data_IF_078794871583
#
_entry.id   IF_078794871583
#
_cell.length_a   1.000
_cell.length_b   1.000
_cell.length_c   1.000
_cell.angle_alpha   90.00
_cell.angle_beta   90.00
_cell.angle_gamma   90.00
#
_symmetry.space_group_name_H-M   'P 1'
#
loop_
_entity.id
_entity.type
_entity.pdbx_description
1 polymer ?
#
# COMPACT_ATOMS: atom_id res chain seq x y z
N UNK A 1 11.85 -14.06 25.43
CA UNK A 1 11.36 -13.30 24.34
C UNK A 1 10.98 -14.10 23.45
N UNK A 2 9.55 -14.15 22.55
CA UNK A 2 9.44 -15.11 21.45
C UNK A 2 9.24 -13.98 20.93
N UNK A 3 9.88 -14.80 19.77
CA UNK A 3 10.15 -13.93 17.89
C UNK A 3 9.25 -14.03 16.73
N UNK A 4 8.46 -13.34 16.64
CA UNK A 4 7.73 -13.30 15.67
C UNK A 4 8.18 -13.49 13.86
N UNK A 5 9.02 -12.71 14.08
CA UNK A 5 10.10 -12.16 13.24
C UNK A 5 11.25 -12.07 13.03
N UNK A 6 11.76 -12.53 11.93
CA UNK A 6 13.18 -11.36 11.77
C UNK A 6 13.39 -10.85 10.50
N UNK A 7 13.70 -9.46 10.13
CA UNK A 7 14.13 -8.90 9.36
C UNK A 7 15.91 -8.20 8.72
N UNK A 8 16.48 -8.91 8.15
CA UNK A 8 17.73 -8.72 7.96
C UNK A 8 18.55 -9.19 9.75
N UNK A 9 18.24 -9.96 10.39
CA UNK A 9 18.82 -10.34 11.31
C UNK A 9 17.90 -9.49 12.73
N UNK A 10 16.94 -8.25 12.59
CA UNK A 10 16.47 -7.52 13.39
C UNK A 10 14.95 -8.58 13.80
N UNK A 11 15.13 -8.82 15.29
CA UNK A 11 14.08 -9.19 15.61
C UNK A 11 12.86 -8.02 15.61
N UNK A 12 11.81 -9.11 15.35
CA UNK A 12 9.89 -8.62 16.03
C UNK A 12 9.51 -9.11 16.89
N UNK A 13 9.46 -8.93 17.91
CA UNK A 13 9.09 -9.24 19.13
C UNK A 13 7.53 -9.73 19.38
N UNK A 14 7.31 -10.89 19.27
CA UNK A 14 5.88 -11.08 20.01
C UNK A 14 5.41 -9.73 20.88
N UNK A 15 6.09 -9.03 21.83
CA UNK A 15 5.49 -7.97 22.76
C UNK A 15 5.33 -6.51 22.27
N UNK A 16 5.53 -6.39 20.94
CA UNK A 16 5.63 -5.18 19.56
C UNK A 16 4.23 -5.87 18.99
N UNK A 17 4.00 -7.08 18.94
CA UNK A 17 3.09 -7.03 18.11
C UNK A 17 1.92 -6.98 18.81
N UNK A 18 1.91 -7.26 20.52
CA UNK A 18 0.63 -6.98 21.64
C UNK A 18 0.72 -5.18 21.74
N UNK A 19 1.76 -4.84 21.84
CA UNK A 19 1.49 -3.29 21.95
C UNK A 19 1.24 -2.63 21.19
N UNK A 20 1.55 -2.66 19.52
CA UNK A 20 0.72 -2.47 18.90
C UNK A 20 -0.76 -2.86 18.52
N UNK A 21 -1.10 -3.96 19.05
CA UNK A 21 -2.50 -4.33 18.93
C UNK A 21 -3.30 -3.53 20.15
N UNK A 22 -2.42 -3.16 21.02
CA UNK A 22 -3.31 -2.62 22.43
C UNK A 22 -3.29 -1.00 21.98
N UNK A 23 -2.34 -0.61 21.05
CA UNK A 23 -2.50 0.81 20.96
C UNK A 23 -3.35 0.93 19.70
N UNK A 24 -3.55 -0.02 18.73
CA UNK A 24 -4.90 0.21 17.95
C UNK A 24 -6.46 0.11 18.60
N UNK A 25 -6.30 -0.77 19.82
CA UNK A 25 -7.35 -1.09 20.58
C UNK A 25 -8.11 0.16 21.47
N UNK A 26 -6.73 0.69 21.59
CA UNK A 26 -7.06 2.52 22.46
C UNK A 26 -7.28 3.62 21.39
N UNK A 27 -8.08 3.34 20.18
CA UNK A 27 -8.49 4.22 18.97
C UNK A 27 -9.59 4.19 19.09
N UNK A 28 -10.59 5.21 19.18
CA UNK A 28 -12.13 5.33 19.00
C UNK A 28 -12.52 4.70 17.87
N UNK A 29 -11.58 3.90 16.90
CA UNK A 29 -12.16 3.03 16.30
C UNK A 29 -12.68 1.70 16.43
N UNK A 30 -12.12 1.49 17.54
CA UNK A 30 -11.80 -0.16 18.05
C UNK A 30 -13.45 -0.69 18.30
N UNK A 31 -14.52 -0.08 17.72
CA UNK A 31 -15.74 -0.96 18.19
C UNK A 31 -15.79 -1.81 16.16
N UNK A 32 -14.69 -0.98 14.97
CA UNK A 32 -14.51 -1.85 13.92
C UNK A 32 -13.66 -3.12 13.73
N UNK A 33 -13.19 -3.42 14.86
CA UNK A 33 -11.71 -3.98 15.13
C UNK A 33 -12.44 -5.27 15.72
N UNK A 34 -11.84 -6.74 15.00
CA UNK A 34 -12.06 -8.08 15.09
C UNK A 34 -11.60 -8.18 16.61
N UNK A 35 -13.49 -8.55 17.57
CA UNK A 35 -12.66 -9.10 18.78
C UNK A 35 -11.33 -10.22 19.26
N UNK A 36 -10.57 -9.84 20.34
CA UNK A 36 -10.10 -10.47 20.47
C UNK A 36 -9.96 -12.35 20.32
N UNK A 37 -9.29 -12.98 20.07
CA UNK A 37 -9.45 -14.92 20.35
C UNK A 37 -10.58 -15.43 19.20
N UNK A 38 -11.19 -14.30 18.82
CA UNK A 38 -11.79 -15.08 17.59
C UNK A 38 -10.23 -15.49 15.95
N UNK A 39 -11.11 -16.34 14.92
CA UNK A 39 -10.29 -16.24 14.08
C UNK A 39 -9.96 -14.57 13.42
N UNK A 40 -10.86 -13.94 13.24
CA UNK A 40 -10.44 -12.68 12.40
C UNK A 40 -10.03 -11.91 13.62
N UNK A 41 -9.86 -11.90 14.73
CA UNK A 41 -8.82 -11.74 15.59
C UNK A 41 -7.67 -11.94 15.27
N UNK A 42 -6.94 -13.34 15.46
CA UNK A 42 -5.92 -13.92 14.81
C UNK A 42 -5.73 -13.43 13.97
N UNK A 43 -6.45 -13.17 12.57
CA UNK A 43 -5.83 -12.25 11.00
C UNK A 43 -5.63 -11.05 11.44
N UNK A 44 -6.53 -10.47 12.13
CA UNK A 44 -5.84 -8.89 12.74
C UNK A 44 -4.16 -9.27 12.90
N UNK A 45 -4.15 -9.98 14.08
CA UNK A 45 -2.91 -9.63 14.28
C UNK A 45 -1.32 -10.64 13.58
N UNK A 46 -1.82 -11.54 12.81
CA UNK A 46 -1.17 -11.37 11.69
C UNK A 46 -0.83 -10.31 10.43
N UNK A 47 -2.07 -9.96 10.18
CA UNK A 47 -1.25 -8.91 9.46
C UNK A 47 -1.17 -7.68 10.20
N UNK A 48 -1.35 -7.35 11.35
CA UNK A 48 0.27 -6.81 12.07
C UNK A 48 1.20 -6.83 12.23
N UNK A 49 1.58 -8.39 12.37
CA UNK A 49 2.53 -8.58 12.04
C UNK A 49 2.83 -8.34 10.85
N UNK A 50 2.94 -8.60 9.63
CA UNK A 50 3.30 -8.30 8.72
C UNK A 50 3.24 -6.67 8.32
N UNK A 51 2.80 -5.76 9.01
CA UNK A 51 2.97 -4.45 9.22
C UNK A 51 4.56 -4.28 9.77
N UNK A 52 4.49 -4.59 10.92
CA UNK A 52 5.42 -3.99 11.66
C UNK A 52 6.79 -4.56 11.08
N UNK A 53 6.59 -5.90 10.10
CA UNK A 53 7.94 -6.65 9.17
C UNK A 53 8.49 -5.06 8.29
N UNK A 54 7.32 -5.00 8.05
CA UNK A 54 7.16 -4.05 6.25
C UNK A 54 7.77 -2.60 6.97
N UNK A 55 7.73 -2.29 8.20
CA UNK A 55 7.92 -1.11 8.70
C UNK A 55 9.45 -0.91 9.04
N UNK A 56 9.70 -2.25 9.68
CA UNK A 56 11.47 -2.31 9.92
C UNK A 56 12.21 -2.08 8.35
N UNK A 57 11.75 -3.38 7.50
CA UNK A 57 12.24 -2.95 6.32
C UNK A 57 11.79 -2.11 5.81
N UNK A 58 10.74 -1.27 5.44
CA UNK A 58 11.61 -0.19 4.66
C UNK A 58 12.32 0.77 5.36
N UNK A 59 12.51 1.37 6.62
CA UNK A 59 13.37 2.22 7.50
C UNK A 59 14.80 1.54 7.54
N UNK A 60 15.36 0.29 7.12
CA UNK A 60 16.27 -0.43 7.23
C UNK A 60 16.87 0.05 5.65
N UNK A 61 16.11 -0.58 4.79
CA UNK A 61 15.91 -0.49 2.83
C UNK A 61 16.29 1.50 2.85
N UNK A 62 15.60 2.29 4.03
CA UNK A 62 15.76 3.67 3.79
C UNK A 62 17.31 4.10 4.13
N UNK A 63 17.93 3.75 4.82
CA UNK A 63 19.52 3.62 5.17
C UNK A 63 20.24 3.12 4.06
N UNK A 64 20.17 2.00 3.74
CA UNK A 64 20.75 1.39 2.72
C UNK A 64 21.11 2.06 1.26
N UNK A 65 19.44 2.65 1.10
CA UNK A 65 19.62 3.80 0.03
C UNK A 65 20.49 4.92 0.54
N UNK A 66 20.44 5.13 1.18
CA UNK A 66 20.86 6.74 2.24
C UNK A 66 19.85 7.80 1.72
N UNK A 67 18.65 7.21 1.63
CA UNK A 67 17.05 8.02 1.80
C UNK A 67 16.72 8.52 3.10
N UNK A 68 16.64 9.71 3.02
CA UNK A 68 16.10 10.51 4.03
C UNK A 68 14.94 11.53 3.84
N UNK A 69 14.01 11.81 5.14
CA UNK A 69 12.66 12.71 4.43
C UNK A 69 12.73 13.80 4.50
N UNK A 70 12.72 14.91 3.23
CA UNK A 70 13.15 15.91 2.56
C UNK A 70 12.02 16.51 2.42
N UNK A 71 11.60 18.36 2.15
CA UNK A 71 10.96 18.69 1.26
C UNK A 71 10.09 18.17 -0.20
N UNK A 72 11.23 17.63 -0.38
CA UNK A 72 10.31 17.18 -1.62
C UNK A 72 9.71 15.70 -1.48
N UNK A 73 9.69 14.95 -0.48
CA UNK A 73 9.11 14.15 0.25
C UNK A 73 7.74 13.68 -0.39
N UNK A 74 6.79 13.06 -1.14
CA UNK A 74 5.55 13.13 -1.37
C UNK A 74 4.62 13.05 -0.19
N UNK A 75 3.94 13.74 -0.28
CA UNK A 75 2.36 13.54 0.93
C UNK A 75 1.86 12.24 0.63
N UNK A 76 0.87 11.81 1.38
CA UNK A 76 0.19 10.66 1.55
C UNK A 76 -0.70 10.91 0.53
N UNK A 77 -1.08 12.16 0.23
CA UNK A 77 -2.40 11.87 -1.22
C UNK A 77 -1.79 11.98 -2.54
N UNK A 78 -0.61 12.54 -2.07
CA UNK A 78 0.09 12.46 -3.56
C UNK A 78 0.42 10.86 -4.67
N UNK A 79 0.19 9.75 -3.38
CA UNK A 79 0.53 8.23 -3.35
C UNK A 79 -0.54 7.84 -3.66
N UNK A 80 -1.05 7.92 -2.35
CA UNK A 80 -2.47 7.33 -2.42
C UNK A 80 -4.12 8.19 -2.09
N UNK A 81 -4.15 9.06 -3.21
CA UNK A 81 -5.28 10.26 -3.51
C UNK A 81 -6.61 9.57 -3.51
N UNK A 82 -7.02 7.89 -3.55
CA UNK A 82 -7.77 7.73 -2.96
C UNK A 82 -8.02 6.78 -2.32
N UNK A 83 -9.44 6.08 -2.55
CA UNK A 83 -9.64 4.65 -1.52
C UNK A 83 -9.31 3.24 -2.70
N UNK A 84 -9.21 3.80 -4.19
CA UNK A 84 -8.80 3.00 -4.99
C UNK A 84 -7.49 2.81 -5.40
N UNK A 85 -6.45 4.03 -5.43
CA UNK A 85 -5.29 3.73 -5.04
C UNK A 85 -4.70 2.66 -4.08
N UNK A 86 -5.25 3.12 -2.71
CA UNK A 86 -5.40 1.91 -1.17
C UNK A 86 -5.58 0.59 -1.72
N UNK A 87 -6.54 0.38 -2.17
CA UNK A 87 -6.63 -0.70 -2.65
C UNK A 87 -6.29 -1.82 -3.71
N UNK A 88 -5.25 -0.97 -4.71
CA UNK A 88 -4.87 -1.18 -5.95
C UNK A 88 -3.38 -1.91 -4.93
N UNK A 89 -2.57 -0.77 -4.15
CA UNK A 89 -1.23 -1.55 -3.55
C UNK A 89 -1.34 -2.21 -2.63
N UNK A 90 -2.86 -2.78 -1.78
CA UNK A 90 -2.82 -3.45 -0.94
C UNK A 90 -2.56 -2.85 0.37
N UNK A 91 -2.89 -3.51 1.70
CA UNK A 91 -3.27 -2.88 3.07
C UNK A 91 -1.72 -2.62 3.63
N UNK A 92 -0.94 -3.99 3.48
CA UNK A 92 0.61 -3.51 4.30
C UNK A 92 1.13 -2.35 3.63
N UNK A 93 1.00 -2.44 2.03
CA UNK A 93 1.70 -1.41 1.42
C UNK A 93 0.89 -0.22 1.50
N UNK A 94 -0.65 -0.04 1.89
CA UNK A 94 -0.98 1.48 2.14
C UNK A 94 -0.65 1.59 3.46
N UNK A 95 -0.69 0.97 4.42
CA UNK A 95 -0.21 1.84 5.50
C UNK A 95 0.91 1.88 6.06
N UNK A 96 2.03 1.34 5.43
CA UNK A 96 3.65 1.77 5.84
C UNK A 96 3.53 3.22 4.77
N UNK A 97 3.05 3.15 4.07
CA UNK A 97 3.57 5.02 3.08
C UNK A 97 2.35 5.64 3.91
N UNK A 98 1.40 5.54 5.34
CA UNK A 98 1.57 6.34 6.27
C UNK A 98 2.73 7.47 6.88
N UNK A 99 3.93 6.36 6.78
CA UNK A 99 5.01 7.25 7.32
C UNK A 99 5.35 7.88 6.39
N UNK A 100 6.27 9.05 6.47
CA UNK A 100 7.00 9.59 5.55
C UNK A 100 8.12 9.59 4.97
N UNK A 101 8.93 8.27 5.84
CA UNK A 101 10.24 7.45 5.34
C UNK A 101 9.54 6.94 4.27
N UNK A 102 9.02 6.29 4.46
CA UNK A 102 8.22 4.86 3.36
C UNK A 102 7.94 5.83 1.97
N UNK A 103 7.15 7.18 2.05
CA UNK A 103 6.93 7.58 1.09
C UNK A 103 8.82 8.12 0.67
N UNK A 104 9.55 8.65 1.42
CA UNK A 104 10.57 8.73 0.43
C UNK A 104 11.24 7.61 -0.05
N UNK A 105 11.11 6.56 0.32
CA UNK A 105 11.24 5.10 -0.08
C UNK A 105 11.10 4.87 -1.65
N UNK A 106 9.96 5.52 -1.26
CA UNK A 106 8.67 4.80 -2.67
C UNK A 106 8.79 5.77 -3.71
N UNK A 107 9.36 7.43 -3.78
CA UNK A 107 9.61 8.09 -4.60
C UNK A 107 11.26 7.61 -5.18
N UNK A 108 12.11 7.26 -4.18
CA UNK A 108 13.54 6.75 -4.51
C UNK A 108 13.53 5.55 -5.45
N UNK A 109 12.37 4.74 -5.09
CA UNK A 109 12.34 3.17 -5.91
C UNK A 109 11.54 2.65 -7.26
N UNK A 110 10.74 3.97 -7.50
CA UNK A 110 9.96 4.20 -8.51
C UNK A 110 10.59 5.34 -9.35
N UNK A 111 11.61 5.96 -9.28
CA UNK A 111 12.22 7.48 -9.76
C UNK A 111 12.45 7.03 -11.29
N UNK A 112 12.93 6.09 -11.77
CA UNK A 112 12.89 5.37 -12.78
C UNK A 112 11.53 5.43 -13.69
N UNK A 113 10.45 4.79 -13.04
CA UNK A 113 9.23 4.43 -13.85
C UNK A 113 8.45 5.71 -14.35
N UNK A 114 8.52 4.98 -16.08
CA UNK A 114 7.61 6.36 -16.93
C UNK A 114 6.51 5.62 -17.38
N UNK A 115 5.92 6.48 -18.04
CA UNK A 115 4.81 5.69 -18.43
C UNK A 115 5.05 6.11 -20.47
N UNK A 116 4.35 5.47 -21.21
CA UNK A 116 4.97 5.90 -23.08
C UNK A 116 3.57 6.92 -23.69
N UNK A 117 3.25 7.53 -24.03
CA UNK A 117 2.59 8.22 -24.62
C UNK A 117 1.15 7.02 -25.97
N UNK A 118 1.93 6.18 -26.04
CA UNK A 118 1.14 4.92 -26.49
C UNK A 118 -0.04 4.39 -25.06
N UNK A 119 0.62 4.58 -24.40
CA UNK A 119 -0.47 3.57 -23.10
C UNK A 119 -1.28 4.52 -22.87
N UNK A 120 -1.06 5.96 -22.90
CA UNK A 120 -2.12 7.16 -22.77
C UNK A 120 -3.29 6.93 -23.72
N UNK A 121 -2.97 6.77 -24.43
CA UNK A 121 -3.71 6.97 -26.05
C UNK A 121 -4.61 5.91 -26.03
N UNK A 122 -4.14 4.71 -25.46
CA UNK A 122 -4.67 3.35 -25.57
C UNK A 122 -5.56 3.40 -24.30
N UNK A 123 -5.15 3.77 -22.80
CA UNK A 123 -6.19 4.34 -21.67
C UNK A 123 -7.18 4.73 -22.25
N UNK A 124 -7.05 5.99 -23.06
CA UNK A 124 -7.87 7.05 -23.16
C UNK A 124 -9.14 6.42 -24.32
N UNK A 125 -8.87 5.67 -25.37
CA UNK A 125 -9.43 4.56 -26.23
C UNK A 125 -10.49 3.53 -25.64
N UNK A 126 -9.68 2.99 -24.70
CA UNK A 126 -10.45 1.80 -23.75
C UNK A 126 -11.16 2.55 -22.94
N UNK A 127 -11.23 3.42 -22.03
CA UNK A 127 -11.23 4.45 -21.35
C UNK A 127 -11.93 5.89 -21.27
N UNK A 128 -13.00 5.94 -23.00
CA UNK A 128 -13.27 7.63 -22.98
C UNK A 128 -13.98 8.18 -21.72
N UNK A 129 -14.72 7.78 -20.71
CA UNK A 129 -15.39 8.20 -19.88
C UNK A 129 -14.80 8.14 -18.27
N UNK A 130 -13.73 7.66 -18.60
CA UNK A 130 -12.84 7.62 -16.98
C UNK A 130 -12.55 9.17 -16.76
N UNK A 131 -12.71 10.48 -17.43
CA UNK A 131 -12.53 11.95 -17.03
C UNK A 131 -13.53 12.85 -18.14
N UNK A 132 -14.99 12.39 -17.78
CA UNK A 132 -15.83 12.95 -18.36
C UNK A 132 -15.87 14.44 -17.51
N UNK A 133 -16.31 15.17 -18.33
CA UNK A 133 -16.28 16.62 -18.39
C UNK A 133 -17.57 16.73 -18.02
N UNK A 134 -17.95 17.63 -17.28
CA UNK A 134 -19.47 17.70 -16.90
C UNK A 134 -19.85 19.70 -17.24
N UNK A 135 -20.84 19.60 -17.94
CA UNK A 135 -20.97 21.59 -17.91
C UNK A 135 -22.62 21.52 -17.85
N UNK A 136 -22.85 23.05 -16.88
CA UNK A 136 -24.34 22.94 -17.50
C UNK A 136 -24.20 23.96 -15.84
N UNK A 137 -25.26 24.41 -16.10
CA UNK A 137 -25.69 25.52 -14.50
C UNK A 137 -27.01 24.20 -13.75
N UNK A 138 -27.10 25.33 -12.72
CA UNK A 138 -28.03 24.13 -11.15
C UNK A 138 -28.96 23.49 -11.85
N UNK A 139 -28.64 22.27 -11.64
CA UNK A 139 -29.84 21.19 -12.13
C UNK A 139 -30.28 20.21 -13.37
N UNK A 140 -29.27 20.63 -14.58
CA UNK A 140 -28.80 19.94 -15.51
C UNK A 140 -27.45 20.42 -15.91
N UNK A 141 -26.79 18.78 -15.60
CA UNK A 141 -25.09 18.63 -16.10
C UNK A 141 -25.38 17.68 -17.52
N UNK A 142 -24.69 18.04 -18.72
CA UNK A 142 -24.32 17.36 -19.58
C UNK A 142 -22.51 16.47 -19.77
N UNK A 143 -23.07 15.60 -19.84
CA UNK A 143 -21.54 15.17 -19.73
C UNK A 143 -21.41 14.60 -21.08
N UNK A 144 -19.96 15.29 -21.31
CA UNK A 144 -18.91 14.76 -22.82
C UNK A 144 -17.46 14.06 -22.63
N UNK A 145 -17.29 13.52 -23.69
CA UNK A 145 -16.49 12.69 -23.35
C UNK A 145 -15.23 13.66 -24.37
N UNK A 146 -14.02 14.26 -23.55
CA UNK A 146 -13.19 15.15 -23.51
C UNK A 146 -12.12 14.52 -24.63
N UNK A 147 -11.45 14.99 -25.43
CA UNK A 147 -10.44 14.87 -26.33
C UNK A 147 -9.22 14.73 -25.39
N UNK A 148 -8.24 13.90 -26.39
CA UNK A 148 -7.12 13.22 -25.32
C UNK A 148 -6.33 14.49 -25.35
N UNK A 149 -5.56 15.37 -25.96
CA UNK A 149 -4.96 16.37 -25.83
C UNK A 149 -4.87 16.90 -24.21
N UNK A 150 -6.74 17.07 -23.72
CA UNK A 150 -7.21 17.80 -23.06
C UNK A 150 -7.04 16.98 -21.34
N UNK A 151 -7.31 15.95 -21.55
CA UNK A 151 -7.20 14.60 -20.85
C UNK A 151 -5.96 14.42 -20.58
N UNK A 152 -4.77 14.15 -21.41
CA UNK A 152 -3.74 13.77 -21.41
C UNK A 152 -2.48 13.85 -20.41
N UNK A 153 -2.51 14.86 -19.39
CA UNK A 153 -1.80 14.97 -18.72
C UNK A 153 -2.62 14.17 -17.35
N UNK A 154 -4.04 14.68 -16.94
CA UNK A 154 -4.87 13.81 -16.26
C UNK A 154 -4.26 12.03 -15.95
N UNK A 155 -4.57 11.91 -17.64
CA UNK A 155 -4.30 9.85 -17.72
C UNK A 155 -2.82 9.91 -17.02
N UNK A 156 -1.83 10.73 -17.87
CA UNK A 156 -0.51 10.48 -17.69
C UNK A 156 -0.47 9.88 -15.94
N UNK A 157 -0.66 11.03 -15.46
CA UNK A 157 -1.06 11.30 -13.95
C UNK A 157 -1.56 10.34 -13.19
N UNK A 158 -2.30 9.60 -13.93
CA UNK A 158 -3.17 8.35 -12.73
C UNK A 158 -2.33 6.83 -13.20
N UNK A 159 -2.07 6.67 -14.59
CA UNK A 159 -1.51 5.55 -15.02
C UNK A 159 0.18 5.76 -14.16
N UNK A 160 0.70 7.31 -14.19
CA UNK A 160 2.47 6.62 -13.50
C UNK A 160 2.23 6.32 -12.11
N UNK A 161 1.09 6.84 -11.56
CA UNK A 161 0.75 6.75 -10.23
C UNK A 161 0.37 5.68 -9.86
N UNK A 162 -0.31 4.91 -10.68
CA UNK A 162 -0.86 3.34 -10.90
C UNK A 162 0.48 2.28 -11.14
N UNK A 163 1.88 2.56 -11.77
CA UNK A 163 2.44 2.01 -12.51
C UNK A 163 3.88 2.35 -11.13
N UNK A 164 3.88 3.69 -10.82
CA UNK A 164 4.66 3.63 -9.21
C UNK A 164 4.36 2.55 -7.86
N UNK A 165 2.88 2.76 -8.08
CA UNK A 165 2.13 2.21 -7.18
C UNK A 165 2.61 0.26 -6.79
N UNK A 166 2.48 0.04 -8.44
CA UNK A 166 2.68 -1.26 -8.91
C UNK A 166 4.23 -2.34 -8.38
N UNK A 167 5.07 -0.86 -8.58
CA UNK A 167 6.92 -1.05 -8.56
C UNK A 167 6.98 -1.13 -7.79
N UNK A 168 6.23 -0.49 -6.71
CA UNK A 168 6.67 -0.19 -5.13
C UNK A 168 5.95 -1.80 -4.53
N UNK A 169 5.24 -1.87 -4.93
CA UNK A 169 4.60 -3.36 -4.01
C UNK A 169 5.38 -4.44 -4.46
N UNK A 170 5.87 -4.59 -5.82
CA UNK A 170 6.49 -5.64 -6.07
C UNK A 170 7.84 -5.92 -6.04
N UNK A 171 8.72 -4.48 -5.22
CA UNK A 171 10.02 -4.23 -4.75
C UNK A 171 9.64 -4.37 -3.34
N UNK A 172 8.38 -4.12 -2.76
CA UNK A 172 8.37 -4.51 -1.21
C UNK A 172 8.33 -6.33 -1.10
N UNK A 173 7.67 -6.65 -2.24
CA UNK A 173 7.46 -8.42 -1.74
C UNK A 173 9.08 -9.01 -1.98
N UNK A 174 9.54 -8.22 -3.18
CA UNK A 174 11.07 -9.09 -3.13
C UNK A 174 12.06 -8.62 -1.70
N UNK A 175 12.25 -7.22 -1.64
CA UNK A 175 12.93 -7.58 -0.54
C UNK A 175 12.36 -8.30 0.84
N UNK A 176 10.84 -8.51 1.28
CA UNK A 176 10.75 -9.33 2.34
C UNK A 176 11.07 -11.14 1.57
N UNK A 177 11.08 -10.96 0.37
CA UNK A 177 11.73 -12.44 0.18
C UNK A 177 12.83 -12.83 0.55
N UNK A 178 13.64 -11.60 0.33
CA UNK A 178 14.81 -11.88 0.81
C UNK A 178 15.16 -11.99 2.09
N UNK A 179 14.76 -10.91 2.58
CA UNK A 179 15.08 -10.51 3.88
C UNK A 179 14.43 -11.14 5.23
N UNK A 180 13.43 -11.40 5.13
CA UNK A 180 11.99 -11.68 5.98
C UNK A 180 12.21 -13.22 6.65
N UNK A 181 12.15 -13.77 7.63
CA UNK A 181 12.10 -14.79 8.06
C UNK A 181 10.59 -15.02 9.51
N UNK A 182 9.90 -15.81 9.17
CA UNK A 182 8.75 -15.78 10.33
C UNK A 182 8.97 -16.93 11.12
N UNK A 183 8.74 -16.96 12.16
CA UNK A 183 8.21 -17.56 13.08
C UNK A 183 7.00 -18.42 13.19
N UNK A 184 7.59 -20.38 13.37
CA UNK A 184 6.13 -21.13 13.04
C UNK A 184 4.83 -20.16 13.21
N UNK A 185 3.31 -20.25 12.65
CA UNK A 185 2.62 -19.85 13.46
C UNK A 185 2.39 -18.07 12.81
N UNK A 186 3.61 -17.33 12.80
CA UNK A 186 3.23 -16.04 11.83
C UNK A 186 2.94 -15.91 10.65
N UNK A 187 3.16 -17.03 9.55
CA UNK A 187 2.46 -16.72 8.10
C UNK A 187 1.45 -15.84 7.92
N UNK A 188 1.75 -15.39 6.57
CA UNK A 188 0.93 -14.49 5.84
C UNK A 188 -0.40 -14.95 6.04
N UNK A 189 -1.38 -14.10 6.53
CA UNK A 189 -2.74 -14.16 6.55
C UNK A 189 -3.69 -15.31 5.06
N UNK A 190 -2.45 -15.05 4.14
CA UNK A 190 -2.92 -15.30 3.07
C UNK A 190 -2.67 -16.98 2.91
N UNK A 191 -1.96 -17.46 3.40
CA UNK A 191 -1.45 -18.80 3.40
C UNK A 191 -2.14 -19.90 3.10
N UNK A 192 -2.37 -20.62 2.33
CA UNK A 192 -3.63 -21.66 2.05
C UNK A 192 -3.59 -22.64 3.07
N UNK A 193 -2.05 -23.06 3.91
CA UNK A 193 -1.84 -24.04 4.45
C UNK A 193 -2.34 -23.23 6.27
N UNK A 194 -2.91 -22.26 6.61
CA UNK A 194 -3.51 -22.01 7.63
C UNK A 194 -4.58 -22.28 8.10
N UNK A 195 -4.87 -22.60 9.35
CA UNK A 195 -6.50 -23.49 9.41
C UNK A 195 -7.51 -21.61 9.60
N UNK A 196 -6.77 -20.74 9.63
CA UNK A 196 -7.82 -19.83 9.48
C UNK A 196 -8.12 -19.09 8.32
N UNK A 197 -7.65 -19.63 7.60
CA UNK A 197 -7.94 -19.23 6.07
C UNK A 197 -9.25 -19.89 5.03
N UNK A 198 -10.04 -18.91 5.23
CA UNK A 198 -11.66 -19.72 4.79
C UNK A 198 -12.17 -19.30 3.65
N UNK A 199 -10.63 -18.66 2.78
CA UNK A 199 -10.71 -18.69 0.86
C UNK A 199 -10.79 -20.40 0.78
N UNK A 200 -12.16 -20.32 -0.16
CA UNK A 200 -11.99 -22.35 -0.59
C UNK A 200 -12.45 -21.31 -1.90
N UNK A 201 -11.86 -22.04 -3.24
CA UNK A 201 -11.78 -22.08 -4.44
C UNK A 201 -12.61 -22.37 -5.34
#
# INVERSE_FOLDING_TARGET
MNVAATVAGMSVDVGEVDAREAALRATPQVAALPRPHTSEGRQLRRWLTQLLIAEKLVAREAEALGVSVTASTPKEDDVLPDSTARLEIGSVAAAVLADPIARAVFARVTDDVGIDDDAVAEFHARNPRRFLHFSGAAGWRVASEPDLTEVRPLIAAHLLGAARRRRFRMWLCERQADLVWLAPGYEHPGDPRQPDNTHKH
#
